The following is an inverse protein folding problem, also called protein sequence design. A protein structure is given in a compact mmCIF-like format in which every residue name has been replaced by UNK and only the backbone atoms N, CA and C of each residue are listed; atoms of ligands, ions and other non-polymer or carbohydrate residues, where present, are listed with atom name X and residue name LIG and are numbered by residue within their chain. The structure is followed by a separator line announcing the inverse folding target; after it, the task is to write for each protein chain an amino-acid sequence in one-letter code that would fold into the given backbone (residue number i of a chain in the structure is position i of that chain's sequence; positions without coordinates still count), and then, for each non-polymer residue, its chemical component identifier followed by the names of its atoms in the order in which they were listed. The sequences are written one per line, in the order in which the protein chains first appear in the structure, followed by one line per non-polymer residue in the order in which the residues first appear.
data_IF_916939647137
#
_entry.id   IF_916939647137
#
_cell.length_a   1.000
_cell.length_b   1.000
_cell.length_c   1.000
_cell.angle_alpha   90.00
_cell.angle_beta   90.00
_cell.angle_gamma   90.00
#
_symmetry.space_group_name_H-M   'P 1'
#
loop_
_entity.id
_entity.type
_entity.pdbx_description
1 polymer ?
#
# COMPACT_ATOMS: atom_id res chain seq x y z
N UNK A 1 -15.70 2.49 -75.22
CA UNK A 1 -16.46 0.70 -74.87
C UNK A 1 -15.33 0.50 -73.91
N UNK A 2 -15.50 0.70 -72.33
CA UNK A 2 -15.91 -0.28 -71.69
C UNK A 2 -14.12 -0.96 -71.46
N UNK A 3 -13.84 -1.39 -69.93
CA UNK A 3 -13.83 -0.76 -68.72
C UNK A 3 -12.90 -1.20 -67.55
N UNK A 4 -12.28 -0.88 -67.13
CA UNK A 4 -11.43 -1.52 -65.99
C UNK A 4 -10.06 -2.22 -66.14
N UNK A 5 -9.02 -1.88 -65.81
CA UNK A 5 -8.18 -2.94 -64.97
C UNK A 5 -8.30 -3.83 -63.59
N UNK A 6 -8.16 -4.17 -63.61
CA UNK A 6 -9.13 -5.15 -61.83
C UNK A 6 -8.27 -4.68 -61.01
N UNK A 7 -7.93 -4.03 -60.68
CA UNK A 7 -7.20 -3.67 -59.47
C UNK A 7 -7.24 -4.92 -58.24
N UNK A 8 -6.70 -5.80 -58.15
CA UNK A 8 -7.16 -7.33 -57.02
C UNK A 8 -6.36 -6.16 -56.04
N UNK A 9 -6.81 -5.84 -55.21
CA UNK A 9 -6.58 -5.10 -53.72
C UNK A 9 -6.38 -6.05 -53.00
N UNK A 10 -5.48 -7.09 -52.68
CA UNK A 10 -4.84 -8.24 -51.96
C UNK A 10 -5.64 -7.64 -50.64
N UNK A 11 -6.82 -8.14 -50.14
CA UNK A 11 -7.40 -8.40 -48.74
C UNK A 11 -7.08 -8.79 -47.39
N UNK A 12 -5.58 -9.21 -47.76
CA UNK A 12 -4.65 -9.94 -46.73
C UNK A 12 -3.95 -8.84 -45.96
N UNK A 13 -3.62 -7.56 -46.10
CA UNK A 13 -2.78 -6.78 -45.72
C UNK A 13 -3.56 -6.18 -44.83
N UNK A 14 -4.93 -5.49 -45.19
CA UNK A 14 -5.49 -4.69 -43.86
C UNK A 14 -6.06 -5.57 -42.74
N UNK A 15 -6.43 -6.71 -42.94
CA UNK A 15 -6.95 -7.30 -41.71
C UNK A 15 -5.54 -7.80 -41.06
N UNK A 16 -4.28 -7.86 -41.40
CA UNK A 16 -2.71 -8.06 -40.80
C UNK A 16 -3.10 -6.65 -39.98
N UNK A 17 -3.07 -5.51 -40.73
CA UNK A 17 -2.64 -4.20 -40.20
C UNK A 17 -3.68 -3.92 -39.06
N UNK A 18 -4.96 -4.43 -39.04
CA UNK A 18 -5.85 -4.29 -37.97
C UNK A 18 -5.57 -4.84 -36.70
N UNK A 19 -5.34 -6.45 -36.88
CA UNK A 19 -4.93 -7.38 -35.86
C UNK A 19 -3.57 -6.79 -34.71
N UNK A 20 -2.65 -6.06 -35.51
CA UNK A 20 -1.51 -5.75 -34.71
C UNK A 20 -1.89 -4.60 -34.26
N UNK A 21 -2.65 -3.37 -34.43
CA UNK A 21 -3.28 -2.57 -33.75
C UNK A 21 -4.50 -2.75 -32.58
N UNK A 22 -5.51 -3.53 -32.72
CA UNK A 22 -6.07 -4.58 -31.66
C UNK A 22 -5.06 -5.21 -30.47
N UNK A 23 -4.25 -5.69 -31.10
CA UNK A 23 -3.58 -6.18 -30.10
C UNK A 23 -2.83 -5.20 -29.62
N UNK A 24 -2.26 -4.18 -30.05
CA UNK A 24 -1.47 -3.02 -29.39
C UNK A 24 -2.02 -2.38 -28.00
N UNK A 25 -3.40 -2.08 -28.39
CA UNK A 25 -4.18 -1.73 -27.69
C UNK A 25 -4.73 -2.45 -26.27
N UNK A 26 -4.84 -3.96 -26.64
CA UNK A 26 -5.02 -4.92 -25.20
C UNK A 26 -3.98 -5.07 -24.60
N UNK A 27 -2.62 -5.30 -25.56
CA UNK A 27 -1.46 -5.20 -24.46
C UNK A 27 -1.45 -4.34 -23.59
N UNK A 28 -1.63 -2.74 -24.68
CA UNK A 28 -1.23 -1.45 -23.29
C UNK A 28 -2.41 -1.55 -21.90
N UNK A 29 -3.42 -2.15 -22.16
CA UNK A 29 -4.17 -2.02 -21.22
C UNK A 29 -3.84 -2.98 -20.34
N UNK A 30 -3.32 -4.45 -20.81
CA UNK A 30 -3.28 -5.36 -20.37
C UNK A 30 -2.11 -5.24 -19.17
N UNK A 31 -0.73 -4.69 -19.51
CA UNK A 31 0.10 -4.22 -19.08
C UNK A 31 -0.32 -2.89 -17.60
N UNK A 32 -0.73 -1.85 -18.36
CA UNK A 32 -1.31 -1.30 -17.34
C UNK A 32 -2.38 -1.84 -16.01
N UNK A 33 -2.97 -2.77 -16.48
CA UNK A 33 -3.49 -3.53 -15.42
C UNK A 33 -2.40 -4.42 -14.46
N UNK A 34 -1.60 -5.02 -15.07
CA UNK A 34 -0.76 -6.14 -14.09
C UNK A 34 0.01 -4.42 -13.08
N UNK A 35 0.41 -3.57 -13.71
CA UNK A 35 1.15 -2.58 -13.11
C UNK A 35 0.31 -2.23 -11.58
N UNK A 36 -1.25 -1.87 -12.23
CA UNK A 36 -2.01 -1.49 -10.99
C UNK A 36 -2.06 -2.81 -9.84
N UNK A 37 -2.20 -4.26 -10.17
CA UNK A 37 -2.34 -5.18 -9.38
C UNK A 37 -0.82 -4.97 -8.32
N UNK A 38 0.30 -4.73 -9.06
CA UNK A 38 1.71 -4.91 -8.44
C UNK A 38 1.48 -3.70 -7.20
N UNK A 39 1.07 -2.00 -7.64
CA UNK A 39 0.82 -1.28 -7.27
C UNK A 39 0.25 -1.31 -5.93
N UNK A 40 -1.17 -1.83 -6.14
CA UNK A 40 -2.30 -2.25 -5.11
C UNK A 40 -1.51 -3.28 -3.99
N UNK A 41 -1.05 -4.19 -4.71
CA UNK A 41 -0.69 -5.46 -3.56
C UNK A 41 0.68 -5.01 -2.74
N UNK A 42 1.27 -4.13 -3.25
CA UNK A 42 2.36 -2.99 -2.50
C UNK A 42 1.73 -2.13 -1.45
N UNK A 43 0.40 -1.77 -1.57
CA UNK A 43 -0.05 -0.67 -0.71
C UNK A 43 -0.75 -1.66 0.07
N UNK A 44 -1.30 -2.69 -0.16
CA UNK A 44 -1.78 -3.45 0.86
C UNK A 44 -0.94 -4.12 1.71
N UNK A 45 -0.01 -5.02 1.24
CA UNK A 45 0.99 -5.56 1.81
C UNK A 45 1.54 -4.65 3.09
N UNK A 46 1.89 -3.11 3.12
CA UNK A 46 2.45 -1.65 3.50
C UNK A 46 1.35 -1.72 4.82
N UNK A 47 0.62 -1.66 3.99
CA UNK A 47 -0.80 -1.87 5.43
C UNK A 47 -0.83 -2.79 6.13
N UNK A 48 -1.11 -4.14 5.86
CA UNK A 48 -0.77 -5.03 6.70
C UNK A 48 0.12 -5.10 7.98
N UNK A 49 1.34 -4.82 7.04
CA UNK A 49 2.98 -4.76 8.29
C UNK A 49 2.43 -3.19 8.96
N UNK A 50 1.90 -2.52 8.77
CA UNK A 50 1.14 -1.52 9.89
C UNK A 50 0.29 -1.51 10.87
N UNK A 51 -0.86 -2.34 10.21
CA UNK A 51 -1.92 -3.18 11.23
C UNK A 51 -0.91 -3.95 12.22
N UNK A 52 0.33 -5.00 11.79
CA UNK A 52 0.77 -6.00 12.76
C UNK A 52 1.51 -5.01 13.73
N UNK A 53 1.90 -4.25 13.10
CA UNK A 53 3.19 -3.27 14.31
C UNK A 53 2.27 -2.94 15.19
N UNK A 54 1.16 -2.45 14.82
CA UNK A 54 -0.03 -1.51 15.73
C UNK A 54 0.40 -2.40 16.92
N UNK A 55 -0.38 -3.57 16.24
CA UNK A 55 -0.91 -4.70 17.35
C UNK A 55 0.33 -5.10 18.40
N UNK A 56 1.14 -5.07 17.83
CA UNK A 56 2.94 -5.74 18.55
C UNK A 56 2.79 -4.65 19.74
N UNK A 57 2.84 -3.30 19.06
CA UNK A 57 3.11 -2.23 20.07
C UNK A 57 2.40 -1.97 21.05
N UNK A 58 0.67 -2.31 20.44
CA UNK A 58 -0.23 -2.43 21.86
C UNK A 58 -0.27 -3.39 22.82
N UNK A 59 -0.01 -4.64 22.21
CA UNK A 59 0.16 -5.84 23.65
C UNK A 59 1.27 -5.62 23.87
N UNK A 60 2.51 -5.34 23.78
CA UNK A 60 3.18 -4.68 24.02
C UNK A 60 3.24 -4.31 25.91
N UNK A 61 2.78 -2.74 25.04
CA UNK A 61 2.84 -1.98 26.38
C UNK A 61 1.37 -2.59 27.09
N UNK A 62 0.79 -3.66 26.82
CA UNK A 62 -0.23 -3.88 27.74
C UNK A 62 0.34 -4.87 28.68
N UNK A 63 1.36 -5.37 28.27
CA UNK A 63 2.01 -6.85 29.24
C UNK A 63 3.50 -6.43 30.14
N UNK A 64 4.19 -5.23 29.15
CA UNK A 64 5.04 -5.00 29.75
C UNK A 64 4.87 -3.18 30.54
N UNK A 65 4.61 -2.18 30.61
CA UNK A 65 3.86 -1.53 30.77
C UNK A 65 4.71 -0.23 29.98
N UNK A 66 5.89 -0.73 29.23
CA UNK A 66 7.16 0.53 29.16
C UNK A 66 6.69 0.47 27.41
N UNK A 67 6.00 2.00 27.40
CA UNK A 67 5.48 2.43 26.11
C UNK A 67 7.12 2.89 25.10
N UNK A 68 7.99 3.08 25.95
CA UNK A 68 9.60 3.20 24.80
C UNK A 68 9.98 2.22 24.44
N UNK A 69 10.02 1.20 25.00
CA UNK A 69 10.16 -0.56 24.14
C UNK A 69 9.69 -0.86 23.24
N UNK A 70 8.15 -0.81 23.94
CA UNK A 70 7.29 -1.04 22.62
C UNK A 70 7.28 -0.23 21.40
N UNK A 71 7.36 1.06 21.45
CA UNK A 71 7.32 1.81 20.41
C UNK A 71 8.76 1.27 19.88
N UNK A 72 9.82 1.27 20.17
CA UNK A 72 11.08 0.76 19.44
C UNK A 72 11.11 -0.26 18.72
N UNK A 73 10.44 -1.72 19.51
CA UNK A 73 10.45 -3.13 19.13
C UNK A 73 9.19 -2.65 17.93
N UNK A 74 8.45 -2.13 17.77
CA UNK A 74 7.11 -2.07 17.09
C UNK A 74 7.79 -0.96 15.46
N UNK A 75 8.83 -0.19 15.81
CA UNK A 75 9.49 0.70 15.11
C UNK A 75 10.36 -0.11 14.33
N UNK A 76 11.13 -1.25 14.82
CA UNK A 76 11.95 -2.19 13.82
C UNK A 76 11.20 -2.99 13.36
N UNK A 77 9.84 -3.14 13.80
CA UNK A 77 9.47 -4.28 13.27
C UNK A 77 8.86 -3.57 11.66
N UNK A 78 8.40 -2.14 11.73
CA UNK A 78 7.70 -1.54 10.88
C UNK A 78 8.97 -1.40 9.47
N UNK A 79 10.83 -0.91 10.23
CA UNK A 79 11.24 -0.92 9.32
C UNK A 79 12.13 -1.70 8.94
N UNK A 80 12.09 -2.95 8.93
CA UNK A 80 12.52 -4.13 8.25
C UNK A 80 11.50 -4.93 7.74
N UNK A 81 9.93 -4.67 8.33
CA UNK A 81 9.31 -5.59 7.02
C UNK A 81 8.41 -4.76 6.07
N UNK A 82 8.25 -3.39 6.04
CA UNK A 82 7.80 -2.56 5.39
C UNK A 82 8.57 -2.39 3.70
N UNK A 83 8.15 -2.24 2.51
CA UNK A 83 8.52 -2.26 1.52
C UNK A 83 8.29 -0.56 0.86
N UNK A 84 9.61 -0.12 0.18
CA UNK A 84 8.96 1.34 -0.71
C UNK A 84 8.98 2.57 0.65
N UNK A 85 8.90 2.12 1.95
CA UNK A 85 8.80 3.37 2.60
C UNK A 85 9.47 4.14 2.98
N UNK A 86 8.99 5.34 3.00
CA UNK A 86 10.05 6.92 3.10
C UNK A 86 9.90 7.64 4.23
N UNK A 87 8.93 7.09 5.06
CA UNK A 87 8.58 7.67 6.31
C UNK A 87 7.70 6.56 7.16
N UNK A 88 8.57 6.14 8.49
CA UNK A 88 7.94 5.36 9.58
C UNK A 88 7.38 5.90 10.58
N UNK A 89 6.83 6.22 11.35
CA UNK A 89 6.27 6.48 12.73
C UNK A 89 5.54 5.56 13.52
N UNK A 90 5.48 5.44 15.16
CA UNK A 90 4.89 4.92 15.98
C UNK A 90 4.38 5.62 17.30
N UNK A 91 3.33 5.47 16.97
CA UNK A 91 2.93 6.27 18.46
C UNK A 91 2.06 5.32 19.42
N UNK A 92 2.56 5.01 20.76
CA UNK A 92 2.17 4.09 21.73
C UNK A 92 1.80 5.27 22.86
N UNK A 93 0.43 4.36 23.46
CA UNK A 93 -0.12 5.32 24.36
C UNK A 93 -0.84 4.24 25.21
N UNK A 94 -0.95 4.91 26.81
CA UNK A 94 -2.49 4.38 27.51
C UNK A 94 -3.58 5.09 27.47
N UNK A 95 -4.69 4.64 27.62
CA UNK A 95 -5.75 4.89 27.48
C UNK A 95 -6.86 4.54 28.36
N UNK A 96 -6.85 4.69 29.83
CA UNK A 96 -7.64 4.07 31.11
C UNK A 96 -7.03 2.53 31.39
N UNK A 97 -7.63 1.75 30.88
CA UNK A 97 -7.57 0.29 31.03
C UNK A 97 -6.94 -0.45 29.50
N UNK A 98 -6.99 0.56 28.47
CA UNK A 98 -6.55 -0.09 27.13
C UNK A 98 -5.10 0.58 26.70
N UNK A 99 -4.23 0.00 26.28
CA UNK A 99 -2.67 -0.10 25.59
C UNK A 99 -3.29 0.22 24.26
N UNK A 100 -2.65 1.63 23.68
CA UNK A 100 -3.22 1.15 22.40
C UNK A 100 -2.00 1.90 21.05
N UNK A 101 -2.28 1.89 20.03
CA UNK A 101 -0.48 1.90 19.75
C UNK A 101 -1.33 2.33 17.80
N UNK A 102 -0.92 3.37 17.16
CA UNK A 102 -1.13 3.90 16.24
C UNK A 102 0.47 3.61 15.40
N UNK A 103 -0.06 2.62 14.18
CA UNK A 103 1.62 3.01 12.90
C UNK A 103 0.87 3.81 11.78
N UNK A 104 1.99 4.42 11.79
CA UNK A 104 2.07 5.93 10.67
C UNK A 104 3.03 4.92 9.78
N UNK A 105 2.64 4.93 8.44
CA UNK A 105 3.78 4.71 7.43
C UNK A 105 3.45 5.81 6.41
N UNK A 106 4.50 6.34 5.45
CA UNK A 106 4.51 7.39 4.24
C UNK A 106 5.51 6.34 3.50
N UNK A 107 4.61 5.86 1.72
CA UNK A 107 5.35 5.21 1.07
C UNK A 107 5.42 6.41 -0.32
N UNK A 108 5.95 5.93 -1.35
CA UNK A 108 6.10 6.99 -2.65
C UNK A 108 5.24 6.12 -3.18
N UNK A 109 4.53 7.19 -4.14
CA UNK A 109 3.27 6.75 -5.34
C UNK A 109 4.30 6.34 -6.44
N UNK A 110 3.94 5.01 -6.68
CA UNK A 110 4.53 4.19 -7.68
C UNK A 110 3.57 4.05 -9.32
N UNK A 111 2.25 4.98 -9.33
CA UNK A 111 1.70 5.13 -10.37
C UNK A 111 2.59 6.18 -11.49
N UNK A 112 3.23 4.98 -12.38
CA UNK A 112 3.37 5.73 -14.13
C UNK A 112 2.93 6.69 -14.68
N UNK A 113 2.79 8.29 -15.34
CA UNK A 113 1.81 8.54 -15.86
C UNK A 113 0.62 9.09 -15.48
N UNK A 114 -0.21 8.85 -14.31
CA UNK A 114 -1.21 8.99 -13.68
C UNK A 114 -1.49 10.98 -13.39
N UNK A 115 -0.14 11.40 -12.54
CA UNK A 115 -0.34 13.05 -12.24
C UNK A 115 -0.36 13.80 -13.48
N UNK A 116 0.36 13.31 -14.82
CA UNK A 116 0.27 13.85 -15.87
C UNK A 116 -0.77 13.87 -16.79
N UNK A 117 -1.88 12.37 -16.96
CA UNK A 117 -2.77 12.45 -17.25
C UNK A 117 -4.01 12.74 -16.68
N UNK A 118 -3.98 13.39 -15.57
CA UNK A 118 -4.70 13.92 -14.33
C UNK A 118 -5.27 15.36 -13.99
N UNK A 119 -3.59 15.95 -14.31
CA UNK A 119 -4.15 18.01 -14.49
C UNK A 119 -3.10 18.13 -13.15
N UNK A 120 -2.00 17.33 -12.79
CA UNK A 120 -1.02 18.00 -11.75
C UNK A 120 -0.71 17.28 -10.41
N UNK A 121 0.83 17.88 -10.13
CA UNK A 121 1.51 17.00 -8.71
C UNK A 121 0.24 16.76 -7.05
N UNK A 122 -1.04 16.79 -7.46
CA UNK A 122 -1.75 16.94 -6.01
C UNK A 122 -1.90 15.28 -6.17
N UNK A 123 -1.29 14.52 -7.37
CA UNK A 123 -1.48 12.97 -6.98
C UNK A 123 0.20 12.19 -6.41
N UNK A 124 1.49 13.29 -6.61
CA UNK A 124 2.33 13.05 -6.73
C UNK A 124 3.39 12.96 -5.21
N UNK A 125 2.03 13.20 -4.66
CA UNK A 125 2.37 13.38 -2.83
C UNK A 125 2.44 11.97 -2.43
N UNK A 126 3.33 11.40 -1.16
CA UNK A 126 3.29 9.92 -0.37
C UNK A 126 2.01 9.63 0.02
N UNK A 127 1.86 8.44 -0.13
CA UNK A 127 1.06 7.62 0.33
C UNK A 127 0.95 7.73 1.72
N UNK A 128 -0.06 7.94 2.55
CA UNK A 128 -0.21 8.16 4.03
C UNK A 128 -0.75 6.87 4.62
N UNK A 129 -0.11 5.53 4.95
CA UNK A 129 -1.21 4.50 5.75
C UNK A 129 -0.93 4.57 7.41
N UNK A 130 -2.66 4.70 7.81
CA UNK A 130 -2.54 5.03 9.03
C UNK A 130 -3.08 3.67 9.75
N UNK A 131 -2.82 2.71 10.19
CA UNK A 131 -3.31 1.60 11.58
C UNK A 131 -3.32 1.88 13.21
N UNK A 132 -5.03 1.62 13.67
CA UNK A 132 -4.79 1.78 15.12
C UNK A 132 -5.42 0.65 15.83
N UNK A 133 -4.89 0.11 16.67
CA UNK A 133 -5.04 -0.90 17.63
C UNK A 133 -5.00 -0.83 18.59
N UNK A 134 -5.91 -1.40 19.55
CA UNK A 134 -5.89 -1.50 21.22
C UNK A 134 -6.08 -3.39 21.54
N UNK A 135 -5.33 -3.13 23.03
CA UNK A 135 -5.42 -4.34 23.48
C UNK A 135 -5.95 -3.92 25.28
N UNK A 136 -6.50 -4.82 26.21
CA UNK A 136 -6.72 -4.61 27.07
C UNK A 136 -5.61 -4.57 28.02
N UNK A 137 -5.02 -4.01 28.91
CA UNK A 137 -3.98 -4.13 29.58
C UNK A 137 -3.89 -4.85 30.52
N UNK A 138 -2.96 -5.67 31.10
CA UNK A 138 -3.04 -6.59 32.13
C UNK A 138 -3.33 -6.68 33.55
N UNK A 139 -3.62 -7.42 34.27
CA UNK A 139 -4.49 -7.25 35.24
C UNK A 139 -3.47 -6.19 36.86
N UNK A 140 -2.45 -6.74 36.42
CA UNK A 140 -1.14 -6.38 37.48
C UNK A 140 -1.09 -4.79 37.01
N UNK A 141 -1.06 -4.31 35.85
CA UNK A 141 -0.75 -3.07 35.53
C UNK A 141 -2.19 -2.14 35.54
N UNK A 142 -3.23 -2.80 35.98
CA UNK A 142 -4.62 -2.40 36.32
C UNK A 142 -5.10 -1.64 37.45
N UNK A 143 -3.82 -2.91 38.27
CA UNK A 143 -4.45 -3.07 39.63
C UNK A 143 -3.07 -2.80 40.74
N UNK A 144 -2.16 -1.77 40.93
CA UNK A 144 -0.99 -1.48 40.55
C UNK A 144 -0.54 -1.85 42.78
N UNK A 145 -2.42 -1.88 43.37
CA UNK A 145 -2.53 -1.77 45.25
C UNK A 145 -1.99 -3.07 45.46
N UNK A 146 -2.79 -4.61 44.41
CA UNK A 146 -2.73 -5.69 45.21
C UNK A 146 -1.33 -6.14 44.88
N UNK A 147 -0.22 -5.99 44.35
CA UNK A 147 1.03 -6.62 43.69
C UNK A 147 2.02 -5.80 44.51
N UNK A 148 2.11 -5.08 45.63
CA UNK A 148 2.85 -3.84 46.13
C UNK A 148 2.83 -4.32 47.29
#
# INVERSE_FOLDING_TARGET
MLIREENILSPGRDRQGSVVVEFGLVATVFIALIIFLLVLGLWLYNSSVAAQAARLAAHHLAVTGDARESRDQALRHLRTASIAAEGTDVMVWRDGDEARAQANLSMKNFYPGLPKLLGGDKWNGPIKIQRKEGCVIEYRFRNPSEFN
#
